data_IF_645801812892
#
_entry.id   IF_645801812892
#
_cell.length_a   1.000
_cell.length_b   1.000
_cell.length_c   1.000
_cell.angle_alpha   90.00
_cell.angle_beta   90.00
_cell.angle_gamma   90.00
#
_symmetry.space_group_name_H-M   'P 1'
#
loop_
_entity.id
_entity.type
_entity.pdbx_description
1 polymer ?
#
# COMPACT_ATOMS: atom_id res chain seq x y z
N UNK A 1 11.45 13.27 -0.40
CA UNK A 1 11.34 12.14 -1.28
C UNK A 1 10.23 11.12 -0.05
N UNK A 2 9.66 10.59 -1.60
CA UNK A 2 8.36 9.72 -0.68
C UNK A 2 7.98 8.36 -1.86
N UNK A 3 7.97 7.05 -1.50
CA UNK A 3 7.72 6.47 -1.97
C UNK A 3 6.31 6.21 -3.43
N UNK A 4 5.52 7.08 -3.13
CA UNK A 4 4.32 7.64 -4.17
C UNK A 4 3.95 8.70 -3.89
N UNK A 5 3.02 9.32 -4.92
CA UNK A 5 2.14 10.37 -4.65
C UNK A 5 1.46 10.46 -3.71
N UNK A 6 0.53 9.77 -3.39
CA UNK A 6 -0.33 9.59 -1.86
C UNK A 6 0.21 9.52 -1.01
N UNK A 7 1.48 9.11 -0.55
CA UNK A 7 2.79 9.06 0.29
C UNK A 7 2.74 10.39 0.63
N UNK A 8 2.70 11.21 -0.48
CA UNK A 8 3.25 12.15 -0.49
C UNK A 8 2.64 13.42 0.24
N UNK A 9 1.53 13.41 -0.24
CA UNK A 9 0.20 13.94 0.24
C UNK A 9 -0.38 13.83 2.31
N UNK A 10 0.31 12.02 2.45
CA UNK A 10 -0.50 12.23 3.63
C UNK A 10 1.00 13.02 4.38
N UNK A 11 0.35 13.19 5.66
CA UNK A 11 1.03 13.75 7.41
C UNK A 11 2.08 13.01 7.41
N UNK A 12 1.36 11.78 7.31
CA UNK A 12 2.72 10.85 7.88
C UNK A 12 3.96 10.64 7.02
N UNK A 13 3.51 10.96 5.74
CA UNK A 13 4.61 10.67 4.64
C UNK A 13 5.43 11.86 4.55
N UNK A 14 4.89 13.22 4.74
CA UNK A 14 5.81 14.33 5.35
C UNK A 14 6.86 14.24 6.51
N UNK A 15 6.21 13.30 7.66
CA UNK A 15 6.91 13.53 8.95
C UNK A 15 8.10 12.12 8.68
N UNK A 16 8.26 11.66 7.81
CA UNK A 16 9.22 9.94 7.93
C UNK A 16 9.76 9.78 7.08
N UNK A 17 9.44 10.40 5.92
CA UNK A 17 10.18 10.15 4.70
C UNK A 17 11.46 11.80 4.61
N UNK A 18 12.61 11.53 4.07
CA UNK A 18 13.60 12.80 4.17
C UNK A 18 13.38 13.36 3.04
N UNK A 19 13.78 14.80 3.09
CA UNK A 19 13.67 15.81 2.13
C UNK A 19 15.00 16.05 1.76
N UNK A 20 15.52 15.90 0.74
CA UNK A 20 16.29 15.94 -0.46
C UNK A 20 16.80 17.36 -0.53
N UNK A 21 16.32 18.49 0.03
CA UNK A 21 16.12 19.76 0.18
C UNK A 21 17.44 20.34 1.43
N UNK A 22 16.96 19.04 2.62
CA UNK A 22 17.29 19.34 4.06
C UNK A 22 18.21 18.43 4.13
N UNK A 23 18.44 17.27 3.31
CA UNK A 23 19.74 16.20 3.26
C UNK A 23 20.36 15.54 2.46
N UNK A 24 21.14 15.30 2.04
CA UNK A 24 21.79 14.44 1.15
C UNK A 24 20.98 13.20 0.76
N UNK A 25 21.43 12.97 -0.52
CA UNK A 25 20.99 11.89 -1.38
C UNK A 25 21.43 10.57 -0.62
N UNK A 26 22.13 10.35 -0.23
CA UNK A 26 23.14 9.14 0.51
C UNK A 26 22.46 8.90 1.75
N UNK A 27 22.29 10.00 2.71
CA UNK A 27 22.01 10.46 3.91
C UNK A 27 20.41 9.61 4.31
N UNK A 28 19.71 10.44 2.69
CA UNK A 28 18.41 9.97 2.46
C UNK A 28 18.12 8.17 2.18
N UNK A 29 19.25 8.17 1.12
CA UNK A 29 18.75 6.49 1.52
C UNK A 29 19.41 5.75 2.34
N UNK A 30 20.21 6.07 3.36
CA UNK A 30 20.39 5.70 4.42
C UNK A 30 19.58 5.69 5.70
N UNK A 31 18.38 6.17 5.74
CA UNK A 31 17.36 6.26 6.24
C UNK A 31 16.65 5.23 7.17
N UNK A 32 16.57 4.66 7.82
CA UNK A 32 16.21 3.44 8.32
C UNK A 32 14.71 3.14 8.10
N UNK A 33 14.00 4.17 8.48
CA UNK A 33 12.05 3.79 8.18
C UNK A 33 11.87 4.12 6.86
N UNK A 34 12.38 4.80 5.74
CA UNK A 34 12.12 5.04 4.55
C UNK A 34 12.90 3.40 3.83
N UNK A 35 14.55 2.99 4.00
CA UNK A 35 15.00 1.76 3.39
C UNK A 35 14.18 0.85 4.15
N UNK A 36 13.16 0.61 5.47
CA UNK A 36 12.64 -0.34 5.74
C UNK A 36 10.81 -0.56 5.34
N UNK A 37 10.30 0.78 4.66
CA UNK A 37 9.43 0.82 4.30
C UNK A 37 9.74 0.36 2.77
N UNK A 38 10.90 0.67 1.54
CA UNK A 38 10.56 0.41 0.45
C UNK A 38 11.51 -1.32 0.27
N UNK A 39 12.05 -1.77 1.69
CA UNK A 39 12.17 -3.04 1.20
C UNK A 39 11.03 -4.15 2.52
N UNK A 40 10.21 -3.88 2.11
CA UNK A 40 8.96 -4.39 2.84
C UNK A 40 8.42 -5.21 1.60
N UNK A 41 8.34 -6.81 2.01
CA UNK A 41 7.85 -7.57 1.17
C UNK A 41 6.68 -7.88 1.88
N UNK A 42 5.67 -8.38 0.45
CA UNK A 42 4.51 -9.21 0.56
C UNK A 42 4.52 -10.24 1.69
N UNK A 43 5.34 -10.97 2.01
CA UNK A 43 5.89 -11.77 2.97
C UNK A 43 5.90 -11.46 4.64
N UNK A 44 6.60 -10.35 4.17
CA UNK A 44 6.06 -9.98 5.53
C UNK A 44 5.01 -8.66 6.12
N UNK A 45 4.62 -8.29 4.99
CA UNK A 45 2.71 -7.67 5.51
C UNK A 45 2.32 -9.17 5.60
N UNK A 46 2.22 -10.46 5.06
CA UNK A 46 1.62 -11.36 5.46
C UNK A 46 1.75 -11.95 7.19
N UNK A 47 3.14 -11.92 7.52
CA UNK A 47 3.37 -12.12 8.90
C UNK A 47 2.86 -11.15 9.79
N UNK A 48 2.33 -10.11 9.13
CA UNK A 48 1.96 -8.94 10.46
C UNK A 48 0.53 -8.71 10.31
N UNK A 49 -0.26 -9.47 8.90
CA UNK A 49 -1.84 -9.86 9.03
C UNK A 49 -1.95 -11.01 8.77
N UNK A 50 -1.72 -12.03 9.45
CA UNK A 50 -2.45 -13.54 9.17
C UNK A 50 -3.48 -13.78 8.64
N UNK A 51 -4.61 -13.24 8.87
CA UNK A 51 -5.74 -12.92 7.96
C UNK A 51 -5.94 -13.24 6.17
N UNK A 52 -4.94 -11.93 6.29
CA UNK A 52 -4.45 -11.69 4.76
C UNK A 52 -3.67 -12.55 4.00
N UNK A 53 -2.83 -13.67 4.76
CA UNK A 53 -2.06 -14.88 4.31
C UNK A 53 -2.85 -15.34 3.69
N UNK A 54 -4.23 -15.89 4.32
CA UNK A 54 -5.08 -17.07 4.17
C UNK A 54 -6.16 -16.47 3.18
N UNK A 55 -6.21 -15.06 2.52
CA UNK A 55 -7.46 -14.77 2.24
C UNK A 55 -7.24 -15.44 0.84
N UNK A 56 -8.43 -15.33 0.18
CA UNK A 56 -8.70 -16.13 -1.37
C UNK A 56 -8.36 -14.83 -2.11
N UNK A 57 -8.40 -13.79 -2.08
CA UNK A 57 -8.08 -12.69 -2.27
C UNK A 57 -6.19 -12.21 -2.64
N UNK A 58 -5.46 -12.71 -1.41
CA UNK A 58 -4.27 -12.20 -1.05
C UNK A 58 -3.44 -11.80 -2.51
N UNK A 59 -3.53 -12.63 -3.80
CA UNK A 59 -2.66 -12.39 -4.56
C UNK A 59 -2.78 -11.18 -6.16
N UNK A 60 -3.94 -10.84 -5.23
CA UNK A 60 -4.81 -9.61 -6.35
C UNK A 60 -4.99 -8.18 -5.23
N UNK A 61 -5.41 -8.71 -4.09
CA UNK A 61 -5.40 -7.09 -3.38
C UNK A 61 -3.88 -6.99 -3.01
N UNK A 62 -2.98 -8.11 -2.74
CA UNK A 62 -1.63 -8.06 -2.24
C UNK A 62 -1.58 -6.66 -1.09
N UNK A 63 -2.46 -6.83 -0.29
CA UNK A 63 -3.00 -5.90 1.12
C UNK A 63 -3.16 -4.43 0.89
N UNK A 64 -3.27 -3.76 -0.49
CA UNK A 64 -4.07 -2.81 -1.07
C UNK A 64 -3.02 -2.03 -0.93
N UNK A 65 -3.59 -0.67 -0.76
CA UNK A 65 -2.40 0.82 -0.96
C UNK A 65 -2.08 0.96 0.04
N UNK A 66 -0.84 1.28 0.05
CA UNK A 66 -0.08 2.00 1.50
C UNK A 66 -0.16 3.39 1.47
N UNK A 67 0.15 3.81 0.79
CA UNK A 67 -0.31 5.15 0.65
C UNK A 67 -1.69 5.98 0.91
N UNK A 68 -3.03 5.04 1.04
CA UNK A 68 -4.00 5.08 1.29
C UNK A 68 -4.18 4.95 2.84
N UNK A 69 -3.11 3.86 3.45
CA UNK A 69 -2.84 3.40 4.51
C UNK A 69 -2.74 4.76 5.61
N UNK A 70 -1.61 5.41 4.68
CA UNK A 70 -0.65 6.63 5.36
C UNK A 70 -2.05 7.42 4.82
N UNK A 71 -2.33 7.63 4.28
CA UNK A 71 -3.43 8.93 3.77
C UNK A 71 -4.68 9.20 5.71
N UNK A 72 -4.93 7.85 5.11
CA UNK A 72 -6.31 7.11 6.74
C UNK A 72 -5.62 7.35 7.82
N UNK A 73 -4.95 6.88 8.28
CA UNK A 73 -3.96 6.51 9.23
C UNK A 73 -3.41 8.01 10.46
N UNK A 74 -2.88 8.69 9.42
CA UNK A 74 -2.23 10.18 9.68
C UNK A 74 -0.65 9.67 10.50
N UNK A 75 -0.18 10.74 11.07
CA UNK A 75 1.71 10.38 11.64
C UNK A 75 1.94 9.41 12.61
N UNK A 76 1.20 8.31 13.19
CA UNK A 76 1.49 7.38 13.60
C UNK A 76 0.99 6.13 13.48
N UNK A 77 0.72 6.18 12.21
CA UNK A 77 0.15 4.96 11.47
C UNK A 77 1.50 3.91 10.77
N UNK A 78 0.32 2.65 11.43
CA UNK A 78 1.32 1.31 10.92
C UNK A 78 1.01 0.99 9.62
N UNK A 79 2.29 1.40 8.91
CA UNK A 79 2.33 1.17 7.73
C UNK A 79 1.68 -0.58 6.67
N UNK A 80 2.23 -1.46 7.64
CA UNK A 80 1.85 -2.48 7.70
C UNK A 80 0.17 -2.80 7.54
N UNK A 81 -0.20 -2.00 8.38
CA UNK A 81 -2.02 -2.05 8.60
C UNK A 81 -2.62 -2.60 7.57
N UNK A 82 -3.64 -3.31 7.53
CA UNK A 82 -4.88 -3.29 6.57
C UNK A 82 -5.27 -2.11 5.81
N UNK A 83 -5.60 -2.23 5.03
CA UNK A 83 -6.08 -1.73 4.02
C UNK A 83 -7.36 -1.79 3.77
N UNK A 84 -8.29 -1.17 4.72
CA UNK A 84 -9.79 -1.48 4.98
C UNK A 84 -10.90 -1.06 3.85
N UNK A 85 -10.40 -0.33 2.82
CA UNK A 85 -10.90 -0.15 1.63
C UNK A 85 -10.70 -0.70 0.80
N UNK A 86 -9.34 -1.15 0.12
CA UNK A 86 -9.27 -2.11 -0.32
C UNK A 86 -9.78 -4.27 0.06
N UNK A 87 -9.97 -4.11 1.43
CA UNK A 87 -10.39 -5.11 2.26
C UNK A 87 -12.32 -5.03 1.71
N UNK A 88 -12.77 -4.24 1.95
CA UNK A 88 -14.52 -3.96 1.64
C UNK A 88 -14.21 -4.21 0.22
N UNK A 89 -13.56 -3.74 -0.66
CA UNK A 89 -14.00 -3.80 -2.30
C UNK A 89 -13.60 -5.24 -2.53
N UNK A 90 -13.12 -6.02 -2.28
CA UNK A 90 -12.79 -7.36 -2.75
C UNK A 90 -14.18 -8.39 -1.93
N UNK A 91 -14.05 -8.25 -0.45
CA UNK A 91 -14.60 -8.47 0.35
C UNK A 91 -16.49 -8.50 0.13
N UNK A 92 -16.80 -7.52 -0.49
CA UNK A 92 -17.98 -7.24 -0.92
C UNK A 92 -18.63 -7.49 -1.84
N UNK A 93 -17.52 -7.98 -2.87
CA UNK A 93 -17.90 -8.46 -4.38
C UNK A 93 -18.01 -7.34 -5.15
N UNK A 94 -17.18 -6.59 -5.04
CA UNK A 94 -17.26 -5.68 -6.03
C UNK A 94 -15.95 -6.03 -7.18
N UNK A 95 -14.86 -6.58 -6.60
CA UNK A 95 -13.96 -6.71 -7.60
C UNK A 95 -14.54 -8.06 -8.65
N UNK A 96 -15.26 -8.99 -8.12
CA UNK A 96 -15.91 -9.60 -9.23
C UNK A 96 -16.74 -9.49 -9.95
N UNK A 97 -17.52 -8.01 -9.52
CA UNK A 97 -18.63 -6.99 -10.43
C UNK A 97 -17.92 -6.54 -11.59
N UNK A 98 -17.06 -6.22 -11.17
CA UNK A 98 -15.95 -4.95 -12.42
C UNK A 98 -15.44 -6.24 -13.06
N UNK A 99 -15.18 -7.16 -12.62
CA UNK A 99 -14.35 -8.14 -13.73
C UNK A 99 -15.39 -8.38 -14.74
N UNK A 100 -16.54 -9.23 -14.29
CA UNK A 100 -17.50 -9.80 -15.09
C UNK A 100 -18.29 -8.22 -16.19
N UNK A 101 -17.89 -7.42 -15.72
CA UNK A 101 -18.57 -5.93 -16.74
C UNK A 101 -17.64 -5.80 -17.65
N UNK A 102 -16.28 -5.74 -16.85
CA UNK A 102 -15.07 -5.85 -18.22
C UNK A 102 -14.94 -7.04 -19.09
N UNK A 103 -14.54 -7.84 -18.81
CA UNK A 103 -15.34 -9.29 -19.63
C UNK A 103 -15.77 -9.02 -20.54
N UNK A 104 -17.04 -8.17 -20.59
CA UNK A 104 -18.50 -8.12 -21.27
C UNK A 104 -18.25 -6.97 -22.30
N UNK A 105 -17.43 -5.41 -22.02
CA UNK A 105 -16.73 -5.03 -22.64
C UNK A 105 -15.72 -4.70 -23.38
N UNK A 106 -14.52 -5.52 -23.03
CA UNK A 106 -13.13 -5.96 -23.68
C UNK A 106 -12.93 -7.35 -23.78
N UNK A 107 -13.39 -8.04 -24.36
CA UNK A 107 -13.98 -10.03 -24.74
C UNK A 107 -12.35 -10.48 -25.10
N UNK A 108 -11.27 -9.38 -25.63
CA UNK A 108 -10.33 -9.30 -26.13
C UNK A 108 -8.82 -9.33 -25.55
N UNK A 109 -9.02 -8.19 -24.57
CA UNK A 109 -7.72 -7.94 -23.21
C UNK A 109 -7.70 -9.02 -22.14
N UNK A 110 -6.68 -9.72 -23.02
CA UNK A 110 -6.15 -10.98 -21.77
C UNK A 110 -5.20 -11.25 -22.15
#
# INVERSE_FOLDING_TARGET
MVPCIPMGSAEGGRCHFPNIRDTSLADALCDSYYMNFIDTRLRDYFAHNPGCAVCEYRNRCAGGCRGRVASVGGPEVDLLARDEDACAFFRQGWYDRVTKIMEKILPDIR
#
